data_IF_232269011059
#
_entry.id   IF_232269011059
#
_cell.length_a   1.000
_cell.length_b   1.000
_cell.length_c   1.000
_cell.angle_alpha   90.00
_cell.angle_beta   90.00
_cell.angle_gamma   90.00
#
_symmetry.space_group_name_H-M   'P 1'
#
loop_
_entity.id
_entity.type
_entity.pdbx_description
1 polymer ?
#
# COMPACT_ATOMS: atom_id res chain seq x y z
N UNK A 1 -6.06 -11.35 32.65
CA UNK A 1 -4.87 -12.32 33.01
C UNK A 1 -5.35 -13.39 34.19
N UNK A 2 -4.49 -14.65 33.79
CA UNK A 2 -4.93 -15.69 34.34
C UNK A 2 -3.41 -16.25 34.96
N UNK A 3 -3.40 -16.64 36.29
CA UNK A 3 -2.16 -17.21 37.08
C UNK A 3 -3.16 -18.17 38.06
N UNK A 4 -2.54 -19.17 38.81
CA UNK A 4 -2.92 -20.30 39.62
C UNK A 4 -2.16 -20.59 40.56
N UNK A 5 -1.47 -20.08 41.60
CA UNK A 5 -0.69 -20.82 42.12
C UNK A 5 -0.67 -22.34 42.75
N UNK A 6 0.10 -22.96 42.62
CA UNK A 6 1.94 -22.21 42.55
C UNK A 6 2.05 -22.24 41.20
N UNK A 7 1.84 -22.23 40.07
CA UNK A 7 2.11 -22.89 39.22
C UNK A 7 3.35 -21.86 38.62
N UNK A 8 4.07 -22.18 37.89
CA UNK A 8 5.59 -21.53 37.59
C UNK A 8 5.16 -20.67 36.30
N UNK A 9 3.93 -20.55 35.87
CA UNK A 9 3.43 -20.07 34.46
C UNK A 9 2.18 -19.16 35.12
N UNK A 10 1.83 -18.13 34.02
CA UNK A 10 0.72 -17.49 33.90
C UNK A 10 0.52 -16.51 32.97
N UNK A 11 -0.60 -15.98 32.62
CA UNK A 11 -0.88 -15.62 31.69
C UNK A 11 -1.14 -14.18 31.03
N UNK A 12 -0.88 -13.21 30.52
CA UNK A 12 -1.62 -11.55 30.16
C UNK A 12 -2.36 -12.04 29.25
N UNK A 13 -2.99 -11.54 29.03
CA UNK A 13 -3.88 -11.50 27.76
C UNK A 13 -4.47 -10.12 27.39
N UNK A 14 -5.08 -9.02 26.35
CA UNK A 14 -4.67 -7.62 26.55
C UNK A 14 -5.31 -7.85 24.97
N UNK A 15 -6.32 -6.91 24.65
CA UNK A 15 -6.73 -7.02 22.76
C UNK A 15 -6.50 -5.03 22.62
N UNK A 16 -5.75 -4.90 21.71
CA UNK A 16 -5.15 -3.90 21.51
C UNK A 16 -6.63 -3.51 21.06
N UNK A 17 -6.79 -1.83 20.89
CA UNK A 17 -7.70 -0.77 20.59
C UNK A 17 -7.82 -1.11 19.30
N UNK A 18 -9.21 -1.12 18.17
CA UNK A 18 -8.91 -0.87 16.77
C UNK A 18 -8.17 -0.07 16.22
N UNK A 19 -7.05 0.09 15.41
CA UNK A 19 -6.13 0.91 15.06
C UNK A 19 -5.29 1.52 15.67
N UNK A 20 -4.96 0.72 16.82
CA UNK A 20 -4.03 1.18 17.72
C UNK A 20 -3.04 1.37 17.59
N UNK A 21 -1.84 2.26 17.32
CA UNK A 21 -0.60 1.84 17.20
C UNK A 21 0.16 2.34 18.19
N UNK A 22 1.82 1.90 18.89
CA UNK A 22 3.12 2.31 19.46
C UNK A 22 2.87 1.42 20.24
N UNK A 23 3.55 1.72 21.88
CA UNK A 23 4.50 0.72 22.22
C UNK A 23 3.67 0.19 23.76
N UNK A 24 3.46 -0.34 24.23
CA UNK A 24 2.79 -0.86 25.85
C UNK A 24 3.94 -1.07 26.64
N UNK A 25 4.15 -0.61 27.84
CA UNK A 25 5.08 -1.38 28.78
C UNK A 25 3.84 -1.69 29.68
N UNK A 26 4.61 -3.45 29.99
CA UNK A 26 4.08 -3.86 30.38
C UNK A 26 4.77 -4.67 31.67
N UNK A 27 4.15 -3.79 33.35
CA UNK A 27 5.13 -4.42 34.32
C UNK A 27 4.50 -5.42 34.98
N UNK A 28 4.85 -6.63 35.89
CA UNK A 28 4.55 -8.01 36.27
C UNK A 28 5.27 -8.06 37.89
N UNK A 29 4.71 -7.31 38.59
CA UNK A 29 5.21 -7.88 40.24
C UNK A 29 4.88 -9.37 40.54
N UNK A 30 5.49 -10.21 41.39
CA UNK A 30 4.68 -11.45 41.83
C UNK A 30 5.01 -10.83 43.48
N UNK A 31 4.39 -11.40 44.03
CA UNK A 31 4.52 -11.44 45.69
C UNK A 31 4.48 -12.84 46.36
N UNK A 32 5.44 -13.59 47.37
CA UNK A 32 5.34 -14.83 47.66
C UNK A 32 4.67 -14.93 49.09
N UNK A 33 4.44 -13.75 49.61
CA UNK A 33 3.70 -13.69 50.89
C UNK A 33 4.59 -13.31 52.30
N UNK A 34 6.18 -13.40 52.08
CA UNK A 34 6.62 -13.56 52.96
C UNK A 34 6.86 -11.64 53.66
N UNK A 35 7.43 -12.16 54.79
CA UNK A 35 7.84 -10.61 55.60
C UNK A 35 8.83 -9.63 55.13
N UNK A 36 9.69 -9.92 54.50
CA UNK A 36 11.18 -9.57 53.86
C UNK A 36 10.94 -9.89 52.67
N UNK A 37 11.53 -9.11 51.51
CA UNK A 37 11.78 -8.88 50.32
C UNK A 37 11.06 -10.18 49.40
N UNK A 38 9.89 -10.37 49.41
CA UNK A 38 8.83 -11.08 49.19
C UNK A 38 8.36 -10.93 47.60
N UNK A 39 8.97 -9.67 47.07
CA UNK A 39 8.49 -9.00 45.77
C UNK A 39 9.12 -9.01 44.68
N UNK A 40 9.29 -9.49 43.44
CA UNK A 40 9.68 -9.55 42.31
C UNK A 40 9.06 -8.65 41.36
N UNK A 41 9.82 -7.77 40.52
CA UNK A 41 9.19 -7.08 39.49
C UNK A 41 9.89 -7.12 38.07
N UNK A 42 9.37 -7.74 36.64
CA UNK A 42 9.69 -7.34 35.37
C UNK A 42 9.08 -6.46 34.93
N UNK A 43 9.74 -5.58 33.75
CA UNK A 43 8.97 -5.13 32.74
C UNK A 43 9.12 -5.38 31.30
N UNK A 44 8.19 -5.58 30.65
CA UNK A 44 8.66 -5.82 29.04
C UNK A 44 7.74 -5.21 27.90
N UNK A 45 7.75 -4.99 27.03
CA UNK A 45 7.77 -3.95 26.07
C UNK A 45 6.90 -4.51 25.01
N UNK A 46 5.87 -4.37 24.08
CA UNK A 46 5.43 -4.79 22.81
C UNK A 46 4.88 -3.66 22.28
N UNK A 47 5.12 -3.86 20.61
CA UNK A 47 4.63 -2.95 19.98
C UNK A 47 3.51 -3.62 18.98
N UNK A 48 2.46 -2.10 18.49
CA UNK A 48 1.49 -2.49 17.83
C UNK A 48 1.64 -1.82 16.52
N UNK A 49 1.51 -2.43 15.54
CA UNK A 49 1.88 -1.54 14.31
C UNK A 49 0.96 -1.51 13.55
N UNK A 50 0.41 -0.30 12.95
CA UNK A 50 -0.65 0.03 11.93
C UNK A 50 -0.68 -0.38 10.45
N UNK A 51 -1.59 -0.76 9.45
CA UNK A 51 -1.12 -0.14 8.50
C UNK A 51 -1.13 0.94 7.83
N UNK A 52 -0.16 1.19 7.01
CA UNK A 52 0.31 2.15 5.68
C UNK A 52 -1.07 2.73 5.14
N UNK A 53 -1.32 4.03 4.79
CA UNK A 53 -1.57 4.12 4.31
C UNK A 53 -1.84 4.92 2.75
N UNK A 54 -2.74 5.23 1.61
CA UNK A 54 -2.62 4.99 0.41
C UNK A 54 -3.74 5.91 0.13
N UNK A 55 -3.47 6.75 -0.90
CA UNK A 55 -4.91 7.40 -1.18
C UNK A 55 -5.39 7.11 -2.65
N UNK A 56 -6.42 6.73 -3.15
CA UNK A 56 -6.78 6.22 -4.29
C UNK A 56 -6.29 6.58 -5.59
N UNK A 57 -5.83 6.43 -6.79
CA UNK A 57 -5.40 6.67 -8.19
C UNK A 57 -6.75 6.38 -8.98
N UNK A 58 -6.97 7.31 -9.80
CA UNK A 58 -8.09 7.16 -10.84
C UNK A 58 -7.47 6.83 -11.72
N UNK A 59 -8.83 5.70 -12.45
CA UNK A 59 -8.79 4.51 -13.50
C UNK A 59 -7.94 5.97 -14.95
N UNK A 60 -7.55 5.46 -15.26
CA UNK A 60 -6.89 5.71 -16.86
C UNK A 60 -7.37 5.22 -18.12
N UNK A 61 -7.69 6.11 -19.35
CA UNK A 61 -7.92 5.58 -20.46
C UNK A 61 -6.50 6.11 -21.53
N UNK A 62 -5.71 5.55 -21.98
CA UNK A 62 -4.99 5.92 -22.80
C UNK A 62 -5.16 5.43 -24.48
N UNK A 63 -4.54 6.26 -25.47
CA UNK A 63 -4.40 5.34 -26.71
C UNK A 63 -3.21 4.34 -26.44
N UNK A 64 -2.89 3.41 -27.45
CA UNK A 64 -1.68 2.83 -27.81
C UNK A 64 -0.56 3.57 -27.98
N UNK A 65 0.52 3.54 -27.91
CA UNK A 65 1.74 4.11 -27.82
C UNK A 65 1.56 5.60 -27.16
N UNK A 66 1.23 5.49 -25.86
CA UNK A 66 1.11 6.45 -25.02
C UNK A 66 1.46 5.57 -23.36
N UNK A 67 1.97 6.56 -23.08
CA UNK A 67 2.08 5.94 -21.79
C UNK A 67 1.45 6.90 -20.65
N UNK A 68 0.58 6.90 -19.20
CA UNK A 68 -0.07 7.61 -18.43
C UNK A 68 0.92 9.36 -18.56
N UNK A 69 0.30 9.97 -18.13
CA UNK A 69 1.10 11.30 -17.10
C UNK A 69 1.37 10.93 -15.67
N UNK A 70 2.29 11.27 -14.59
CA UNK A 70 2.33 11.06 -13.68
C UNK A 70 1.17 11.01 -12.38
N UNK A 71 0.47 10.28 -11.97
CA UNK A 71 -0.43 10.12 -11.45
C UNK A 71 -0.10 10.51 -9.91
N UNK A 72 -0.59 10.98 -9.52
CA UNK A 72 -0.11 11.70 -8.00
C UNK A 72 -0.97 10.75 -6.92
N UNK A 73 -0.58 10.46 -5.76
CA UNK A 73 -1.02 9.72 -4.78
C UNK A 73 -0.33 10.51 -3.84
N UNK A 74 -0.44 9.74 -2.17
CA UNK A 74 -0.12 10.48 -1.49
C UNK A 74 -0.05 8.61 -0.19
N UNK A 75 1.31 8.55 0.31
CA UNK A 75 1.22 7.73 1.15
C UNK A 75 1.76 8.41 2.83
N UNK A 76 0.95 7.97 4.29
CA UNK A 76 1.37 7.80 5.21
C UNK A 76 1.48 6.45 5.93
N UNK A 77 2.37 6.59 7.10
CA UNK A 77 2.42 6.00 7.73
C UNK A 77 2.52 6.66 9.42
N UNK A 78 1.53 6.02 10.56
CA UNK A 78 1.91 6.88 11.85
C UNK A 78 3.08 6.35 12.35
N UNK A 79 3.66 5.13 12.30
CA UNK A 79 4.80 4.73 13.05
C UNK A 79 6.08 4.69 12.04
N UNK A 80 5.93 5.03 11.34
CA UNK A 80 7.15 5.21 9.81
C UNK A 80 6.82 6.31 9.07
N UNK A 81 7.97 7.21 9.11
CA UNK A 81 8.26 8.03 8.08
C UNK A 81 8.02 7.76 6.94
N UNK A 82 7.21 8.69 6.45
CA UNK A 82 6.55 8.27 4.95
C UNK A 82 8.23 8.15 3.68
N UNK A 83 9.00 8.61 4.01
CA UNK A 83 10.55 8.52 3.35
C UNK A 83 10.68 7.17 3.61
N UNK A 84 10.73 6.56 4.55
CA UNK A 84 11.24 5.43 4.73
C UNK A 84 10.10 4.13 4.65
N UNK A 85 9.19 4.76 3.95
CA UNK A 85 8.34 3.61 3.26
C UNK A 85 8.32 3.24 1.75
N UNK A 86 8.24 1.98 1.85
CA UNK A 86 8.55 1.40 0.27
C UNK A 86 7.43 0.97 -0.54
N UNK A 87 7.74 1.75 -1.89
CA UNK A 87 6.29 1.76 -2.95
C UNK A 87 6.82 0.56 -4.02
N UNK A 88 5.88 -0.21 -3.81
CA UNK A 88 6.05 -1.32 -5.45
C UNK A 88 4.76 -1.06 -6.40
N UNK A 89 4.82 -1.35 -7.51
CA UNK A 89 3.67 -1.49 -8.58
C UNK A 89 3.88 -2.77 -9.13
N UNK A 90 2.72 -3.15 -9.22
CA UNK A 90 2.62 -4.49 -10.18
C UNK A 90 1.28 -4.81 -10.80
N UNK A 91 1.24 -5.30 -12.24
CA UNK A 91 -0.08 -5.30 -13.46
C UNK A 91 -0.48 -6.73 -13.22
N UNK A 92 -1.78 -6.64 -13.59
CA UNK A 92 -2.40 -7.82 -13.83
C UNK A 92 -2.55 -8.39 -15.36
N UNK A 93 -1.95 -8.00 -16.02
CA UNK A 93 -1.07 -8.35 -17.38
C UNK A 93 -0.15 -7.69 -17.68
N UNK A 94 1.03 -8.39 -17.29
CA UNK A 94 2.10 -8.44 -17.76
C UNK A 94 2.67 -8.33 -19.35
N UNK A 95 1.60 -8.72 -19.97
CA UNK A 95 2.18 -8.70 -21.60
C UNK A 95 1.68 -7.51 -21.81
N UNK A 96 0.60 -6.45 -21.35
CA UNK A 96 0.37 -5.63 -21.85
C UNK A 96 1.19 -4.42 -20.67
N UNK A 97 1.35 -4.66 -19.63
CA UNK A 97 2.17 -3.77 -19.06
C UNK A 97 3.38 -4.70 -18.17
N UNK A 98 4.47 -5.11 -18.34
CA UNK A 98 5.44 -5.48 -17.35
C UNK A 98 5.47 -4.90 -16.45
N UNK A 99 5.97 -5.21 -15.14
CA UNK A 99 6.32 -4.65 -13.74
C UNK A 99 7.52 -3.62 -13.65
N UNK A 100 7.85 -3.62 -14.72
CA UNK A 100 9.56 -3.36 -14.74
C UNK A 100 9.42 -1.76 -15.17
N UNK A 101 7.66 -1.35 -16.36
CA UNK A 101 7.36 -0.25 -16.70
C UNK A 101 6.42 0.52 -15.87
N UNK A 102 6.32 0.30 -14.59
CA UNK A 102 5.61 0.51 -13.92
C UNK A 102 6.62 1.40 -12.73
N UNK A 103 7.16 2.87 -13.51
CA UNK A 103 7.94 3.86 -12.71
C UNK A 103 7.05 4.65 -11.43
N UNK A 104 7.84 4.42 -10.77
CA UNK A 104 7.54 5.42 -8.99
C UNK A 104 8.45 6.77 -9.13
N UNK A 105 7.70 8.00 -8.48
CA UNK A 105 8.03 8.86 -8.29
C UNK A 105 7.86 9.67 -7.08
N UNK A 106 8.66 10.75 -6.90
CA UNK A 106 7.93 11.45 -6.02
C UNK A 106 9.00 11.35 -4.76
N UNK A 107 8.83 11.74 -3.60
CA UNK A 107 9.34 12.06 -1.98
C UNK A 107 8.33 11.74 -1.11
N UNK A 108 8.90 11.58 0.04
CA UNK A 108 8.16 11.53 1.17
C UNK A 108 6.82 11.25 1.15
N UNK A 109 6.11 11.71 1.69
CA UNK A 109 4.32 11.49 1.30
C UNK A 109 3.54 11.75 -0.01
N UNK A 110 4.27 12.20 -0.89
CA UNK A 110 3.99 12.84 -1.99
C UNK A 110 4.61 12.21 -3.60
N UNK A 111 3.95 10.94 -4.01
CA UNK A 111 3.83 10.23 -4.72
C UNK A 111 3.68 10.11 -6.46
N UNK A 112 4.49 9.78 -7.11
CA UNK A 112 3.76 9.48 -8.52
C UNK A 112 3.78 8.23 -8.81
N UNK A 113 3.22 7.69 -9.89
CA UNK A 113 3.36 6.24 -10.58
C UNK A 113 2.94 6.79 -11.98
N UNK A 114 3.89 6.38 -12.94
CA UNK A 114 3.41 6.38 -14.30
C UNK A 114 3.83 4.96 -15.06
N UNK A 115 2.86 4.87 -15.98
CA UNK A 115 2.81 3.27 -16.45
C UNK A 115 2.98 3.14 -18.01
N UNK A 116 3.56 2.69 -18.49
CA UNK A 116 3.79 2.79 -19.78
C UNK A 116 3.77 0.92 -20.40
N UNK A 117 2.78 0.69 -21.02
CA UNK A 117 2.62 -0.21 -22.14
C UNK A 117 3.54 -0.59 -23.02
N UNK A 118 3.55 -1.74 -23.44
CA UNK A 118 4.10 -2.33 -24.22
C UNK A 118 3.93 -1.98 -25.87
N UNK A 119 4.54 -1.03 -26.46
CA UNK A 119 4.38 -0.51 -27.52
C UNK A 119 3.10 -1.55 -28.81
N UNK A 120 2.33 -0.93 -29.81
CA UNK A 120 1.15 -1.74 -30.35
C UNK A 120 0.40 -2.34 -29.45
N UNK A 121 0.48 -2.81 -28.24
CA UNK A 121 -0.27 -3.48 -27.88
C UNK A 121 -1.71 -2.67 -27.24
N UNK A 122 -2.64 -3.41 -26.88
CA UNK A 122 -4.08 -2.64 -26.20
C UNK A 122 -4.70 -4.11 -24.92
N UNK A 123 -5.84 -3.02 -24.60
CA UNK A 123 -6.92 -3.52 -23.61
C UNK A 123 -6.24 -3.09 -22.55
N UNK A 124 -6.83 -4.14 -21.32
CA UNK A 124 -6.71 -3.69 -20.21
C UNK A 124 -5.84 -4.31 -18.91
N UNK A 125 -5.45 -3.50 -17.92
CA UNK A 125 -4.50 -4.00 -16.99
C UNK A 125 -5.18 -3.32 -15.46
N UNK A 126 -5.22 -3.48 -15.03
CA UNK A 126 -5.28 -3.37 -13.43
C UNK A 126 -3.62 -3.22 -12.65
N UNK A 127 -3.85 -1.98 -12.56
CA UNK A 127 -1.94 -1.72 -11.68
C UNK A 127 -2.61 -1.44 -10.59
N UNK A 128 -1.79 -2.68 -9.75
CA UNK A 128 -1.87 -2.34 -8.18
C UNK A 128 -0.22 -1.56 -8.01
N UNK A 129 -0.73 -0.45 -6.51
CA UNK A 129 0.27 0.42 -6.08
C UNK A 129 -0.11 -0.43 -4.72
N UNK A 130 1.31 -0.59 -4.06
CA UNK A 130 1.28 -1.14 -2.80
C UNK A 130 2.63 -0.40 -2.06
N UNK A 131 1.93 0.11 -0.77
CA UNK A 131 2.93 0.73 0.25
C UNK A 131 2.96 -0.01 1.45
N UNK A 132 4.60 -0.35 1.86
CA UNK A 132 4.60 -1.04 3.11
C UNK A 132 5.62 0.08 3.91
N UNK A 133 6.03 -0.71 5.12
CA UNK A 133 6.72 0.11 6.18
C UNK A 133 7.47 -0.92 6.66
N UNK A 134 7.59 -1.99 5.96
CA UNK A 134 8.33 -3.26 6.37
C UNK A 134 8.01 -4.14 7.12
N UNK A 135 6.74 -4.03 7.71
CA UNK A 135 5.98 -5.06 8.78
C UNK A 135 4.58 -5.33 8.13
N UNK A 136 3.94 -4.39 7.73
CA UNK A 136 2.39 -4.24 7.36
C UNK A 136 2.68 -3.78 6.02
N UNK A 137 1.55 -3.71 5.04
CA UNK A 137 1.21 -3.38 3.42
C UNK A 137 -0.45 -2.63 3.34
N UNK A 138 -0.25 -1.86 2.59
CA UNK A 138 -1.74 -1.75 2.03
C UNK A 138 -1.64 -0.96 0.76
N UNK A 139 -2.49 -1.44 -0.05
CA UNK A 139 -2.62 -1.31 -1.54
C UNK A 139 -3.77 -0.09 -1.67
N UNK A 140 -3.64 -0.12 -3.52
CA UNK A 140 -4.49 0.52 -4.57
C UNK A 140 -4.11 0.14 -5.61
N UNK A 141 -5.99 -0.27 -6.46
CA UNK A 141 -5.64 -0.51 -7.51
C UNK A 141 -6.33 0.01 -8.63
N UNK A 142 -5.55 0.47 -9.72
CA UNK A 142 -6.37 1.46 -10.52
C UNK A 142 -6.59 0.62 -11.99
N UNK A 143 -7.75 0.59 -12.71
CA UNK A 143 -7.32 0.03 -14.01
C UNK A 143 -6.90 1.15 -15.02
N UNK A 144 -6.53 0.67 -16.14
CA UNK A 144 -5.32 1.32 -17.40
C UNK A 144 -6.04 0.63 -18.66
N UNK A 145 -6.70 1.32 -19.24
CA UNK A 145 -7.46 0.98 -20.28
C UNK A 145 -6.42 1.64 -21.84
N UNK A 146 -6.01 0.42 -22.36
CA UNK A 146 -5.40 1.47 -23.53
C UNK A 146 -6.18 0.68 -25.23
N UNK A 147 -6.76 2.24 -25.18
CA UNK A 147 -7.58 2.05 -26.45
C UNK A 147 -6.63 2.23 -28.20
N UNK A 148 -7.15 1.23 -28.71
CA UNK A 148 -6.66 1.49 -30.53
C UNK A 148 -6.44 2.99 -30.71
N UNK A 149 -5.82 3.26 -32.08
CA UNK A 149 -5.98 4.62 -32.79
C UNK A 149 -7.06 4.35 -33.39
N UNK A 150 -8.07 5.81 -33.01
CA UNK A 150 -9.02 5.64 -34.38
C UNK A 150 -9.06 5.70 -35.41
N UNK A 151 -9.64 4.88 -36.32
CA UNK A 151 -9.66 4.80 -37.76
C UNK A 151 -9.36 6.14 -38.52
N UNK A 152 -8.70 6.01 -39.52
CA UNK A 152 -9.22 6.90 -40.69
C UNK A 152 -10.31 7.38 -41.23
N UNK A 153 -10.97 9.15 -41.11
CA UNK A 153 -12.27 8.72 -41.77
C UNK A 153 -12.04 8.01 -43.00
N UNK A 154 -13.19 7.54 -43.01
CA UNK A 154 -13.37 6.23 -44.42
C UNK A 154 -14.64 7.35 -45.62
N UNK A 155 -14.60 8.81 -45.80
CA UNK A 155 -14.81 8.95 -46.60
C UNK A 155 -14.71 10.66 -46.83
N UNK A 156 -14.03 10.90 -47.85
CA UNK A 156 -13.86 12.00 -48.64
C UNK A 156 -15.01 12.59 -49.49
N UNK A 157 -16.02 12.64 -49.25
CA UNK A 157 -17.15 13.21 -49.92
C UNK A 157 -16.34 14.37 -50.74
N UNK A 158 -15.76 14.15 -51.89
CA UNK A 158 -15.32 15.17 -52.88
C UNK A 158 -16.91 15.76 -53.71
N UNK A 159 -17.58 16.73 -52.39
CA UNK A 159 -18.62 17.38 -53.20
C UNK A 159 -18.52 17.98 -54.29
N UNK A 160 -18.58 17.88 -55.57
CA UNK A 160 -18.49 18.59 -56.89
C UNK A 160 -19.62 19.43 -56.86
N UNK A 161 -19.60 20.78 -56.58
CA UNK A 161 -20.14 21.54 -56.86
C UNK A 161 -20.55 21.83 -58.43
N UNK A 162 -22.05 21.79 -58.67
CA UNK A 162 -22.50 21.72 -60.23
C UNK A 162 -22.36 23.34 -60.72
N UNK A 163 -22.07 23.35 -61.86
CA UNK A 163 -21.33 24.83 -61.94
C UNK A 163 -22.79 25.42 -62.21
#
# INVERSE_FOLDING_TARGET
MSYTSPSSTGSISFTPVSNAGGTATITVTVNDGSATSNTVTRTFTTTVNRLPTITTIANQTIGVDRATSPLAFTIADAETAASSLTVTGASSNTSLVPNNRIALGGTGANRTVTVTPLAGQTGIANITVTVSDGSASAARTFQLDVQPKPAPPSNLQVIAATP
#
